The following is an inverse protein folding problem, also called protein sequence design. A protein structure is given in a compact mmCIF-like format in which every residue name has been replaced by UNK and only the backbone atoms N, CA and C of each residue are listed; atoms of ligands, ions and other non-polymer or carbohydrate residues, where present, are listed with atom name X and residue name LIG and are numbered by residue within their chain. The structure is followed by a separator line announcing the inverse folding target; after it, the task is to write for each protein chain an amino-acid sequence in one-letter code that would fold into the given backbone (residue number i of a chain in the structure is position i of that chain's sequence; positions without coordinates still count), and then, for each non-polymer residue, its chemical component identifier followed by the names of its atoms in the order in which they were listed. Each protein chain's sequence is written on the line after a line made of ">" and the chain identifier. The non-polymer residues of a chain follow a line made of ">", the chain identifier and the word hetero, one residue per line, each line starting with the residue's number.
data_IF_395847158497
#
_entry.id   IF_395847158497
#
_cell.length_a   1.000
_cell.length_b   1.000
_cell.length_c   1.000
_cell.angle_alpha   90.00
_cell.angle_beta   90.00
_cell.angle_gamma   90.00
#
_symmetry.space_group_name_H-M   'P 1'
#
loop_
_entity.id
_entity.type
_entity.pdbx_description
1 polymer ?
#
# COMPACT_ATOMS: atom_id res chain seq x y z
N UNK A 1 4.08 18.94 -14.45
CA UNK A 1 3.77 17.49 -14.70
C UNK A 1 4.12 16.24 -13.58
N UNK A 2 4.19 16.85 -12.48
CA UNK A 2 4.76 16.14 -10.70
C UNK A 2 3.47 15.38 -10.44
N UNK A 3 2.36 15.88 -10.89
CA UNK A 3 1.04 15.15 -10.49
C UNK A 3 0.77 14.03 -11.50
N UNK A 4 0.90 14.19 -12.22
CA UNK A 4 0.35 13.17 -13.33
C UNK A 4 1.06 11.65 -13.37
N UNK A 5 2.00 11.50 -12.53
CA UNK A 5 2.22 9.89 -12.46
C UNK A 5 2.37 9.23 -11.78
N UNK A 6 1.32 9.56 -10.57
CA UNK A 6 0.23 8.91 -9.71
C UNK A 6 0.15 7.69 -9.69
N UNK A 7 -0.13 7.27 -10.54
CA UNK A 7 -0.97 5.93 -10.70
C UNK A 7 0.41 5.11 -11.07
N UNK A 8 1.38 5.56 -11.24
CA UNK A 8 2.78 5.34 -12.60
C UNK A 8 3.89 5.53 -11.27
N UNK A 9 4.02 5.83 -10.16
CA UNK A 9 5.04 6.12 -9.15
C UNK A 9 5.58 4.66 -9.17
N UNK A 10 6.98 5.05 -8.14
CA UNK A 10 7.86 3.64 -8.39
C UNK A 10 7.17 2.72 -6.97
N UNK A 11 6.12 3.23 -5.71
CA UNK A 11 5.42 2.48 -4.92
C UNK A 11 4.92 1.14 -5.65
N UNK A 12 4.35 1.43 -6.61
CA UNK A 12 3.32 -0.04 -7.15
C UNK A 12 4.63 -1.08 -7.25
N UNK A 13 5.19 -0.53 -8.33
CA UNK A 13 6.18 -1.42 -8.86
C UNK A 13 7.11 -1.96 -7.94
N UNK A 14 7.63 -1.48 -6.69
CA UNK A 14 7.99 -2.15 -5.69
C UNK A 14 7.50 -3.09 -4.69
N UNK A 15 6.48 -2.52 -4.38
CA UNK A 15 5.52 -3.64 -4.11
C UNK A 15 5.00 -4.99 -4.82
N UNK A 16 5.47 -4.30 -6.39
CA UNK A 16 4.74 -6.13 -6.96
C UNK A 16 6.24 -6.89 -6.98
N UNK A 17 7.21 -6.13 -6.88
CA UNK A 17 8.70 -6.37 -6.96
C UNK A 17 8.72 -7.66 -5.64
N UNK A 18 8.47 -6.58 -4.71
CA UNK A 18 8.18 -7.36 -2.90
C UNK A 18 7.14 -8.66 -2.80
N UNK A 19 6.37 -8.48 -3.41
CA UNK A 19 5.19 -9.68 -3.38
C UNK A 19 5.04 -10.51 -4.12
N UNK A 20 6.23 -10.57 -5.60
CA UNK A 20 6.75 -11.82 -6.64
C UNK A 20 8.25 -12.24 -5.03
N UNK A 21 8.77 -11.65 -4.06
CA UNK A 21 9.99 -11.94 -3.48
C UNK A 21 9.50 -12.95 -2.52
N UNK A 22 8.36 -12.28 -1.77
CA UNK A 22 7.48 -13.50 -1.32
C UNK A 22 6.55 -14.09 -1.47
N UNK A 23 6.66 -14.41 -2.40
CA UNK A 23 5.95 -15.96 -3.00
C UNK A 23 4.69 -15.45 -3.54
N UNK A 24 4.27 -14.47 -3.28
CA UNK A 24 3.03 -14.16 -3.52
C UNK A 24 2.58 -13.96 -5.51
N UNK A 25 1.57 -14.11 -6.12
CA UNK A 25 1.11 -13.79 -7.34
C UNK A 25 0.19 -12.09 -7.64
N UNK A 26 0.64 -11.42 -8.27
CA UNK A 26 -0.10 -10.04 -8.70
C UNK A 26 -0.46 -10.58 -9.85
N UNK A 27 -1.78 -10.20 -10.20
CA UNK A 27 -2.48 -10.38 -11.06
C UNK A 27 -3.39 -9.39 -11.42
N UNK A 28 -3.25 -8.07 -10.72
CA UNK A 28 -3.80 -6.71 -11.96
C UNK A 28 -3.09 -6.01 -11.69
N UNK A 29 -2.85 -4.88 -12.31
CA UNK A 29 -2.19 -3.39 -12.24
C UNK A 29 -2.82 -2.48 -13.68
N UNK A 30 -2.66 -1.50 -12.98
CA UNK A 30 -3.44 -0.52 -13.30
C UNK A 30 -2.49 1.18 -13.74
N UNK A 31 -3.44 1.84 -14.79
CA UNK A 31 -2.94 3.21 -14.64
C UNK A 31 -4.25 4.30 -15.07
N UNK A 32 -3.75 5.39 -15.25
CA UNK A 32 -4.84 6.29 -15.88
C UNK A 32 -6.21 6.05 -16.86
N UNK A 33 -5.15 4.89 -17.72
CA UNK A 33 -5.96 4.59 -18.68
C UNK A 33 -6.88 3.20 -18.76
N UNK A 34 -6.75 2.44 -17.67
CA UNK A 34 -7.03 1.21 -17.56
C UNK A 34 -6.28 0.18 -16.37
N UNK A 35 -6.67 -1.20 -16.81
CA UNK A 35 -6.37 -2.10 -15.76
C UNK A 35 -5.99 -3.71 -16.72
N UNK A 36 -5.09 -4.05 -16.22
CA UNK A 36 -4.76 -5.55 -16.98
C UNK A 36 -5.38 -6.54 -15.71
N UNK A 37 -5.44 -7.54 -16.10
CA UNK A 37 -5.86 -8.68 -15.57
C UNK A 37 -5.22 -10.13 -15.68
N UNK A 38 -4.70 -10.22 -15.49
CA UNK A 38 -3.34 -11.34 -15.60
C UNK A 38 -3.55 -12.51 -14.80
N UNK A 39 -4.41 -13.53 -15.40
CA UNK A 39 -4.37 -14.69 -14.13
C UNK A 39 -3.34 -15.54 -14.29
N UNK A 40 -2.20 -15.69 -14.79
CA UNK A 40 -1.05 -16.29 -14.96
C UNK A 40 -0.24 -16.00 -13.66
N UNK A 41 -0.17 -14.25 -13.73
CA UNK A 41 0.13 -13.44 -12.58
C UNK A 41 1.70 -12.87 -13.31
N UNK A 42 1.81 -11.59 -12.75
CA UNK A 42 3.23 -11.11 -13.17
C UNK A 42 4.53 -11.19 -12.41
N UNK A 43 5.04 -11.88 -13.21
CA UNK A 43 6.92 -12.37 -13.04
C UNK A 43 7.64 -11.82 -12.60
N UNK A 44 9.23 -11.60 -12.91
CA UNK A 44 9.96 -10.52 -12.86
C UNK A 44 10.37 -9.84 -14.09
N UNK A 45 9.89 -10.91 -14.88
CA UNK A 45 10.45 -10.64 -16.59
C UNK A 45 9.20 -9.74 -17.20
N UNK A 46 7.99 -10.57 -16.54
CA UNK A 46 6.78 -9.10 -16.90
C UNK A 46 6.71 -7.54 -16.16
N UNK A 47 7.13 -7.70 -15.11
CA UNK A 47 7.54 -6.45 -14.17
C UNK A 47 8.26 -5.68 -15.12
N UNK A 48 9.91 -6.18 -15.43
CA UNK A 48 10.66 -5.40 -15.93
C UNK A 48 10.14 -4.92 -17.10
N UNK A 49 9.39 -5.55 -17.91
CA UNK A 49 9.18 -5.18 -19.54
C UNK A 49 7.53 -3.83 -18.67
N UNK A 50 7.38 -3.88 -17.68
CA UNK A 50 6.21 -2.80 -17.08
C UNK A 50 7.27 -1.97 -16.99
N UNK A 51 8.11 -2.07 -16.03
CA UNK A 51 9.31 -0.80 -15.42
C UNK A 51 10.25 -0.30 -16.56
N UNK A 52 10.34 -0.75 -18.09
CA UNK A 52 10.81 -0.35 -19.12
C UNK A 52 9.90 0.74 -19.95
N UNK A 53 8.59 -0.43 -19.90
CA UNK A 53 7.45 0.74 -20.54
C UNK A 53 7.32 2.21 -20.32
N UNK A 54 7.00 1.74 -18.63
CA UNK A 54 6.70 3.34 -17.67
C UNK A 54 7.79 4.23 -17.67
N UNK A 55 9.28 3.61 -17.43
CA UNK A 55 10.15 4.65 -17.28
C UNK A 55 10.80 5.17 -18.59
N UNK A 56 11.15 3.98 -19.58
CA UNK A 56 11.60 4.80 -20.69
C UNK A 56 10.93 5.51 -21.53
N UNK A 57 9.92 4.31 -22.09
CA UNK A 57 9.10 4.28 -22.99
C UNK A 57 7.84 5.68 -22.65
N UNK A 58 7.72 6.14 -21.26
CA UNK A 58 6.09 6.31 -21.18
C UNK A 58 4.87 6.11 -21.26
N UNK A 59 4.79 4.42 -22.04
CA UNK A 59 3.54 4.04 -22.52
C UNK A 59 2.44 3.54 -21.79
N UNK A 60 1.88 2.77 -21.88
CA UNK A 60 0.31 2.81 -21.32
C UNK A 60 0.31 1.00 -20.65
N UNK A 61 -0.11 0.73 -19.61
CA UNK A 61 -0.24 -0.51 -18.98
C UNK A 61 -1.41 -1.58 -20.27
N UNK A 62 -2.15 -1.14 -21.33
CA UNK A 62 -2.56 -1.61 -22.41
C UNK A 62 -1.53 -2.70 -23.06
N UNK A 63 -0.60 -1.98 -23.69
CA UNK A 63 1.02 -2.51 -24.42
C UNK A 63 1.57 -3.75 -23.65
N UNK A 64 1.27 -3.60 -22.24
CA UNK A 64 1.48 -5.29 -21.64
C UNK A 64 0.24 -6.52 -22.21
N UNK A 65 -1.17 -5.70 -22.10
CA UNK A 65 -2.09 -6.81 -22.73
C UNK A 65 -1.93 -7.03 -24.14
N UNK A 66 -1.43 -6.07 -24.60
CA UNK A 66 -1.17 -6.26 -26.23
C UNK A 66 -0.20 -7.31 -26.40
N UNK A 67 1.02 -7.37 -25.19
CA UNK A 67 2.00 -8.20 -25.56
C UNK A 67 1.91 -9.67 -24.85
N UNK A 68 1.44 -9.75 -24.16
CA UNK A 68 1.35 -11.16 -23.33
C UNK A 68 0.10 -11.73 -23.31
N UNK A 69 -1.24 -11.26 -24.24
CA UNK A 69 -2.07 -11.67 -24.45
C UNK A 69 -3.58 -11.63 -23.26
N UNK A 70 -3.31 -10.86 -22.34
CA UNK A 70 -4.27 -10.78 -21.04
C UNK A 70 -5.25 -9.77 -21.27
N UNK A 71 -5.89 -9.71 -20.63
CA UNK A 71 -7.28 -9.16 -20.57
C UNK A 71 -6.90 -7.85 -20.08
N UNK A 72 -7.55 -6.28 -20.84
CA UNK A 72 -7.12 -4.82 -20.60
C UNK A 72 -9.02 -4.61 -20.77
N UNK A 73 -8.74 -3.89 -19.86
CA UNK A 73 -10.06 -2.81 -19.55
C UNK A 73 -9.70 -1.30 -19.28
N UNK A 74 -10.44 -0.60 -20.32
CA UNK A 74 -9.89 0.81 -20.28
C UNK A 74 -11.27 1.42 -19.63
N UNK A 75 -10.55 2.69 -18.75
CA UNK A 75 -11.21 3.50 -17.94
C UNK A 75 -11.73 2.87 -16.89
N UNK A 76 -11.96 1.90 -16.50
CA UNK A 76 -11.98 1.10 -15.10
C UNK A 76 -10.61 0.48 -14.23
N UNK A 77 -11.19 0.56 -13.18
CA UNK A 77 -10.44 -0.09 -12.04
C UNK A 77 -10.34 -1.20 -11.29
N UNK A 78 -9.26 -2.07 -10.63
CA UNK A 78 -9.14 -3.48 -10.58
C UNK A 78 -10.17 -3.90 -10.01
N UNK A 79 -11.03 -3.10 -8.89
CA UNK A 79 -11.18 -3.88 -7.54
C UNK A 79 -12.33 -4.81 -7.81
N UNK A 80 -13.01 -4.70 -9.18
CA UNK A 80 -14.08 -5.74 -9.28
C UNK A 80 -13.30 -7.21 -9.77
N UNK A 81 -11.91 -7.38 -9.65
CA UNK A 81 -11.89 -8.24 -10.27
C UNK A 81 -11.32 -9.30 -9.02
N UNK A 82 -11.27 -10.78 -8.29
CA UNK A 82 -10.89 -11.70 -7.71
C UNK A 82 -9.72 -11.79 -7.68
N UNK A 83 -9.05 -11.27 -6.14
CA UNK A 83 -7.99 -11.71 -5.54
C UNK A 83 -8.52 -11.53 -3.87
N UNK A 84 -7.00 -12.50 -3.14
CA UNK A 84 -6.81 -12.77 -1.65
C UNK A 84 -6.72 -10.90 -0.96
N UNK A 85 -5.59 -9.85 -2.05
CA UNK A 85 -5.20 -8.65 -1.12
C UNK A 85 -5.27 -7.98 -2.27
N UNK A 86 -5.76 -6.38 -1.76
CA UNK A 86 -5.53 -5.14 -2.72
C UNK A 86 -4.83 -4.52 -2.02
N UNK A 87 -3.63 -3.64 -2.97
CA UNK A 87 -2.77 -2.88 -2.54
C UNK A 87 -3.25 -1.68 -3.32
N UNK A 88 -4.07 -0.58 -3.14
CA UNK A 88 -4.20 0.80 -3.41
C UNK A 88 -3.10 1.22 -3.23
N UNK A 89 -2.37 1.71 -4.31
CA UNK A 89 -1.04 2.67 -4.54
C UNK A 89 -0.81 3.84 -5.09
N UNK A 90 -2.10 4.27 -5.81
CA UNK A 90 -2.00 5.24 -6.87
C UNK A 90 -2.30 6.86 -6.23
N UNK A 91 -3.81 7.12 -6.00
CA UNK A 91 -3.71 8.32 -6.12
C UNK A 91 -5.20 8.28 -4.48
N UNK A 92 -5.37 9.45 -4.13
CA UNK A 92 -6.11 10.07 -3.42
C UNK A 92 -7.80 9.64 -3.82
N UNK A 93 -8.30 8.94 -2.94
CA UNK A 93 -10.21 8.37 -3.25
C UNK A 93 -10.18 7.65 -4.38
N UNK A 94 -9.34 6.65 -4.48
CA UNK A 94 -9.18 5.65 -5.72
C UNK A 94 -10.31 4.91 -5.80
N UNK A 95 -10.26 4.46 -4.11
CA UNK A 95 -11.51 3.25 -4.52
C UNK A 95 -12.28 3.57 -3.48
N UNK A 96 -13.87 3.27 -3.53
CA UNK A 96 -15.04 4.22 -3.42
C UNK A 96 -15.59 2.87 -2.57
N UNK A 97 -16.58 3.14 -2.55
CA UNK A 97 -17.67 2.39 -1.43
C UNK A 97 -18.61 1.34 -1.65
N UNK A 98 -18.44 1.20 -3.13
CA UNK A 98 -19.34 0.57 -4.44
C UNK A 98 -18.02 -0.77 -4.54
N UNK A 99 -17.12 -0.28 -4.73
CA UNK A 99 -15.91 -1.09 -5.27
C UNK A 99 -15.31 -1.54 -3.70
N UNK A 100 -15.50 -1.63 -2.90
CA UNK A 100 -14.99 -1.95 -1.32
C UNK A 100 -16.39 -3.17 -1.27
N UNK A 101 -17.17 -2.43 -1.37
CA UNK A 101 -18.29 -3.75 -1.31
C UNK A 101 -18.43 -5.25 -2.30
N UNK A 102 -17.66 -4.27 -3.68
CA UNK A 102 -17.56 -5.85 -4.64
C UNK A 102 -15.84 -6.50 -3.98
N UNK A 103 -15.17 -5.79 -3.56
CA UNK A 103 -13.50 -6.60 -3.14
C UNK A 103 -14.47 -7.55 -1.97
N UNK A 104 -15.02 -7.11 -1.04
CA UNK A 104 -15.43 -7.63 0.22
C UNK A 104 -16.22 -8.99 -0.72
N UNK A 105 -17.29 -8.95 -1.31
CA UNK A 105 -17.63 -9.78 -1.99
C UNK A 105 -17.15 -10.82 -2.83
N UNK A 106 -16.03 -10.50 -3.34
CA UNK A 106 -15.16 -11.48 -3.98
C UNK A 106 -13.92 -12.02 -3.07
N UNK A 107 -14.25 -12.35 -1.75
CA UNK A 107 -13.79 -12.83 -0.65
C UNK A 107 -12.25 -11.88 -0.66
N UNK A 108 -12.00 -10.79 -0.60
CA UNK A 108 -10.89 -10.31 -0.09
C UNK A 108 -10.72 -10.03 1.47
N UNK A 109 -9.50 -10.88 1.63
CA UNK A 109 -9.08 -10.85 3.12
C UNK A 109 -8.11 -9.95 3.84
N UNK A 110 -7.64 -9.24 3.12
CA UNK A 110 -6.64 -7.28 3.47
C UNK A 110 -6.97 -6.73 2.38
N UNK A 111 -6.54 -5.29 3.02
CA UNK A 111 -6.56 -3.85 1.95
C UNK A 111 -5.58 -3.45 2.41
N UNK A 112 -4.10 -2.92 1.71
CA UNK A 112 -3.21 -2.44 2.79
C UNK A 112 -2.72 -1.06 1.45
N UNK A 113 -2.82 -0.12 2.47
CA UNK A 113 -2.98 1.24 1.40
C UNK A 113 -1.26 1.50 1.60
N UNK A 114 -0.78 1.52 -0.08
CA UNK A 114 0.20 1.96 -0.57
C UNK A 114 0.35 3.69 -0.69
N UNK A 115 -0.56 4.30 -1.21
CA UNK A 115 -1.43 5.64 -0.86
C UNK A 115 -1.41 6.29 -0.08
N UNK A 116 -1.39 7.52 0.21
CA UNK A 116 -2.11 8.08 1.14
C UNK A 116 -3.63 8.46 0.71
N UNK A 117 -4.26 8.02 2.04
CA UNK A 117 -5.88 8.05 1.73
C UNK A 117 -6.67 7.64 0.15
N UNK A 118 -6.38 6.66 -0.08
CA UNK A 118 -7.10 5.81 -1.15
C UNK A 118 -8.23 5.35 -1.54
N UNK A 119 -8.85 4.71 -0.02
CA UNK A 119 -10.26 4.62 0.41
C UNK A 119 -11.10 5.67 0.92
N UNK A 120 -12.15 5.71 -0.27
CA UNK A 120 -12.81 6.59 0.36
C UNK A 120 -13.83 6.62 1.96
N UNK A 121 -13.99 7.43 3.16
CA UNK A 121 -14.95 6.88 4.66
C UNK A 121 -15.92 6.01 4.22
N UNK A 122 -16.34 5.44 2.76
CA UNK A 122 -17.25 4.85 2.62
C UNK A 122 -16.59 3.26 2.40
N UNK A 123 -15.83 3.97 1.48
CA UNK A 123 -14.94 2.09 1.29
C UNK A 123 -14.28 1.81 2.96
N UNK A 124 -13.74 2.25 3.78
CA UNK A 124 -13.28 1.96 5.13
C UNK A 124 -14.25 1.81 5.63
N UNK A 125 -15.18 2.42 5.77
CA UNK A 125 -16.67 1.83 6.96
C UNK A 125 -16.99 0.20 6.34
N UNK A 126 -16.86 -0.07 4.88
CA UNK A 126 -17.43 -1.13 4.68
C UNK A 126 -16.51 -2.18 4.61
N UNK A 127 -15.42 -2.19 4.95
CA UNK A 127 -14.39 -2.55 5.30
C UNK A 127 -14.31 -3.03 6.82
N UNK A 128 -14.73 -2.05 7.69
CA UNK A 128 -14.58 -2.35 9.55
C UNK A 128 -15.85 -3.33 9.57
N UNK A 129 -17.08 -2.88 8.58
CA UNK A 129 -18.39 -3.84 8.86
C UNK A 129 -17.72 -4.94 8.05
N UNK A 130 -17.09 -5.54 7.56
CA UNK A 130 -16.70 -6.72 7.13
C UNK A 130 -15.97 -7.73 7.74
N UNK A 131 -14.86 -6.74 8.74
CA UNK A 131 -13.78 -7.26 9.71
C UNK A 131 -12.87 -7.50 8.87
N UNK A 132 -12.20 -7.99 7.53
CA UNK A 132 -11.31 -7.92 6.76
C UNK A 132 -10.07 -6.69 7.32
N UNK A 133 -9.03 -7.82 7.43
CA UNK A 133 -8.11 -6.71 7.63
C UNK A 133 -6.97 -5.59 6.79
N UNK A 134 -7.75 -4.39 7.57
CA UNK A 134 -7.51 -3.30 6.56
C UNK A 134 -6.38 -2.36 7.37
N UNK A 135 -5.44 -2.15 6.55
CA UNK A 135 -4.38 -1.23 7.07
C UNK A 135 -4.10 -0.20 6.07
N UNK A 136 -4.58 0.94 6.85
CA UNK A 136 -5.03 2.26 6.61
C UNK A 136 -3.61 2.70 6.11
N UNK A 137 -3.53 4.01 5.40
CA UNK A 137 -2.06 4.59 4.59
C UNK A 137 -1.11 5.07 5.71
N UNK A 138 -1.66 5.77 6.70
CA UNK A 138 -0.83 6.04 7.62
C UNK A 138 -0.20 5.11 8.63
N UNK A 139 -0.21 4.20 8.27
CA UNK A 139 0.39 2.99 9.16
C UNK A 139 1.08 1.93 8.32
N UNK A 140 0.63 1.69 7.36
CA UNK A 140 1.23 0.94 5.95
C UNK A 140 1.79 1.53 5.50
N UNK A 141 1.97 2.69 4.91
CA UNK A 141 2.61 3.56 3.80
C UNK A 141 3.79 3.90 4.71
N UNK A 142 4.11 3.92 6.24
CA UNK A 142 5.23 4.51 6.45
C UNK A 142 6.47 4.55 6.78
N UNK A 143 6.78 3.32 5.75
CA UNK A 143 7.94 2.60 5.01
C UNK A 143 9.05 3.77 4.20
N UNK A 144 8.13 4.63 3.34
CA UNK A 144 9.03 5.88 2.70
C UNK A 144 9.52 6.97 4.02
N UNK A 145 8.76 7.57 4.76
CA UNK A 145 8.68 8.57 5.66
C UNK A 145 9.95 7.74 6.90
N UNK A 146 10.01 6.75 7.05
CA UNK A 146 10.90 6.20 7.91
C UNK A 146 12.26 6.09 7.10
N UNK A 147 12.18 5.82 5.68
CA UNK A 147 13.61 5.72 5.30
C UNK A 147 14.04 6.95 4.73
N UNK A 148 13.22 8.00 5.08
CA UNK A 148 13.68 9.63 4.94
C UNK A 148 14.13 9.79 6.02
N UNK A 149 13.84 9.54 7.44
CA UNK A 149 14.24 10.00 8.69
C UNK A 149 15.21 8.89 8.82
N UNK A 150 15.84 7.71 8.34
CA UNK A 150 16.59 7.11 8.24
C UNK A 150 18.62 7.89 7.93
N UNK A 151 17.66 8.47 6.61
CA UNK A 151 18.69 9.18 5.60
C UNK A 151 19.17 10.65 6.21
N UNK A 152 18.32 11.23 6.70
CA UNK A 152 18.51 12.45 7.64
C UNK A 152 19.43 12.05 8.91
N UNK A 153 19.33 10.58 9.53
CA UNK A 153 20.31 10.31 10.43
C UNK A 153 21.42 10.25 10.03
N UNK A 154 21.82 9.65 9.00
CA UNK A 154 22.80 9.22 8.45
C UNK A 154 24.05 10.54 8.31
N UNK A 155 22.92 11.35 7.62
CA UNK A 155 23.41 12.80 7.05
C UNK A 155 23.77 13.54 8.47
N UNK A 156 23.33 13.60 9.40
CA UNK A 156 23.55 14.30 10.40
C UNK A 156 24.92 13.93 11.24
N UNK A 157 24.95 12.89 11.13
CA UNK A 157 25.80 11.85 11.97
C UNK A 157 26.97 11.91 10.83
N UNK A 158 27.44 12.30 9.43
CA UNK A 158 28.12 11.63 8.91
C UNK A 158 28.53 10.26 8.67
N UNK A 159 27.91 9.40 8.93
CA UNK A 159 27.94 8.06 8.58
C UNK A 159 27.40 7.39 7.55
N UNK A 160 27.91 6.58 6.80
CA UNK A 160 26.57 5.95 5.76
C UNK A 160 26.21 4.36 6.42
N UNK A 161 25.45 3.72 6.14
CA UNK A 161 24.98 2.36 7.16
C UNK A 161 25.04 1.63 5.03
N UNK A 162 25.18 0.59 5.29
CA UNK A 162 24.43 -0.52 4.03
C UNK A 162 23.34 -0.60 3.99
N UNK A 163 22.89 -1.24 2.71
CA UNK A 163 21.35 -1.51 2.36
C UNK A 163 20.95 -2.01 3.18
N UNK A 164 21.47 -3.33 4.06
CA UNK A 164 21.16 -4.42 5.16
C UNK A 164 20.59 -3.81 6.34
N UNK A 165 21.52 -2.99 6.73
CA UNK A 165 21.33 -1.97 8.09
C UNK A 165 20.16 -1.31 7.97
N UNK A 166 19.88 -0.40 7.11
CA UNK A 166 18.41 -0.16 6.86
C UNK A 166 17.00 -0.51 6.28
N UNK A 167 17.38 -1.58 5.65
CA UNK A 167 16.50 -2.94 5.91
C UNK A 167 16.08 -3.37 6.79
N UNK A 168 17.08 -3.73 7.48
CA UNK A 168 16.81 -4.49 9.24
C UNK A 168 15.95 -3.11 9.94
N UNK A 169 16.70 -1.76 9.85
CA UNK A 169 15.70 -0.63 10.88
C UNK A 169 14.85 -0.61 9.73
N UNK A 170 14.13 -0.22 8.84
CA UNK A 170 12.67 -0.67 8.28
C UNK A 170 12.03 -1.13 8.99
N UNK A 171 12.21 -2.71 8.95
CA UNK A 171 11.56 -3.82 9.32
C UNK A 171 11.23 -3.95 10.45
N UNK A 172 12.00 -3.32 11.44
CA UNK A 172 11.76 -3.11 12.79
C UNK A 172 10.84 -2.07 13.29
N UNK A 173 11.33 -0.96 12.20
CA UNK A 173 9.81 0.30 12.26
C UNK A 173 8.94 0.09 11.63
N UNK A 174 8.91 -0.96 11.30
CA UNK A 174 7.33 -1.42 10.43
C UNK A 174 6.82 -2.13 10.81
N UNK A 175 7.68 -3.29 12.09
CA UNK A 175 7.24 -3.96 12.97
C UNK A 175 6.62 -3.20 14.14
N UNK A 176 7.31 -2.50 14.70
CA UNK A 176 6.88 -1.70 15.72
C UNK A 176 5.85 -0.81 15.58
N UNK A 177 5.30 -0.42 14.82
CA UNK A 177 3.88 0.13 13.84
C UNK A 177 2.89 -0.85 13.98
N UNK A 178 3.01 -2.17 13.92
CA UNK A 178 2.29 -3.05 13.84
C UNK A 178 1.82 -3.36 14.46
N UNK A 179 2.71 -3.63 15.25
CA UNK A 179 2.73 -4.01 17.30
C UNK A 179 2.01 -2.80 17.73
N UNK A 180 2.10 -1.87 17.44
CA UNK A 180 1.33 -0.82 18.31
C UNK A 180 -0.22 -0.64 17.48
N UNK A 181 -0.70 -0.84 16.26
CA UNK A 181 -1.89 -0.95 15.85
C UNK A 181 -2.79 -1.97 16.42
N UNK A 182 -1.57 -3.35 16.43
CA UNK A 182 -2.65 -4.27 17.27
C UNK A 182 -2.94 -4.07 19.04
N UNK A 183 -1.66 -3.84 19.03
CA UNK A 183 -1.91 -3.22 20.57
C UNK A 183 -3.24 -2.74 21.45
N UNK A 184 -3.29 -1.43 20.37
CA UNK A 184 -4.48 -0.09 20.82
C UNK A 184 -5.88 -0.71 19.83
N UNK A 185 -5.68 -1.77 19.00
CA UNK A 185 -6.93 -1.96 17.51
C UNK A 185 -7.51 -3.07 18.15
N UNK A 186 -6.88 -3.77 19.32
CA UNK A 186 -7.28 -5.40 19.22
C UNK A 186 -8.98 -5.43 20.03
N UNK A 187 -10.03 -5.60 19.48
CA UNK A 187 -11.21 -5.54 20.12
C UNK A 187 -11.65 -6.92 20.57
N UNK A 188 -12.66 -7.05 21.15
CA UNK A 188 -13.03 -7.62 22.37
C UNK A 188 -13.44 -9.24 22.05
N UNK A 189 -13.65 -9.01 20.50
CA UNK A 189 -13.79 -10.85 19.73
C UNK A 189 -12.36 -11.11 19.04
N UNK A 190 -11.64 -10.35 19.38
CA UNK A 190 -10.19 -10.71 18.35
C UNK A 190 -9.97 -9.80 17.03
N UNK A 191 -10.64 -9.33 16.72
CA UNK A 191 -10.94 -8.30 15.61
C UNK A 191 -9.86 -7.48 15.63
N UNK A 192 -8.67 -7.11 14.75
CA UNK A 192 -7.68 -5.82 14.80
C UNK A 192 -8.28 -5.00 14.12
N UNK A 193 -8.49 -4.02 14.42
CA UNK A 193 -9.40 -2.44 13.78
C UNK A 193 -8.08 -1.84 14.07
N UNK A 194 -6.69 -1.93 12.64
CA UNK A 194 -6.07 -1.08 12.24
C UNK A 194 -6.22 0.16 12.43
N UNK A 195 -7.34 1.01 11.78
CA UNK A 195 -7.45 2.47 12.00
C UNK A 195 -7.45 3.27 13.46
N UNK A 196 -7.95 1.85 13.95
CA UNK A 196 -8.40 2.81 15.68
C UNK A 196 -7.36 2.44 15.76
N UNK A 197 -6.30 1.58 15.99
CA UNK A 197 -4.86 1.13 16.08
C UNK A 197 -3.52 2.05 16.44
N UNK A 198 -4.31 2.67 14.91
CA UNK A 198 -3.16 3.83 14.34
C UNK A 198 -3.69 5.15 15.09
N UNK A 199 -4.74 5.29 15.16
CA UNK A 199 -5.03 6.66 15.27
C UNK A 199 -4.81 6.73 17.62
N UNK A 200 -4.66 5.39 18.09
CA UNK A 200 -5.01 5.68 19.08
C UNK A 200 -3.11 5.73 19.62
N UNK A 201 -2.49 4.87 18.76
CA UNK A 201 -0.94 4.68 19.00
C UNK A 201 -0.34 5.84 18.68
N UNK A 202 -0.63 6.58 18.10
CA UNK A 202 -0.09 8.04 17.63
C UNK A 202 -0.62 9.29 18.85
N UNK A 203 -2.16 8.92 18.61
CA UNK A 203 -2.70 10.08 20.04
C UNK A 203 -1.56 9.53 21.19
N UNK A 204 -1.44 8.59 21.64
CA UNK A 204 -0.74 8.08 23.19
C UNK A 204 0.42 8.68 23.21
N UNK A 205 1.30 8.73 22.12
CA UNK A 205 2.50 9.20 22.06
C UNK A 205 3.01 10.40 22.06
N UNK A 206 2.35 11.71 21.71
CA UNK A 206 1.65 12.79 22.33
C UNK A 206 1.37 13.34 23.57
N UNK A 207 -0.26 12.26 23.85
CA UNK A 207 -0.74 12.72 25.50
C UNK A 207 0.28 11.92 26.52
N UNK A 208 1.08 11.09 26.59
CA UNK A 208 2.11 10.60 27.12
C UNK A 208 3.39 12.18 27.40
N UNK A 209 3.98 12.79 26.29
CA UNK A 209 4.86 14.19 26.12
C UNK A 209 4.21 15.03 26.54
N UNK A 210 2.49 15.26 26.94
CA UNK A 210 1.83 16.24 27.14
C UNK A 210 2.22 15.89 28.26
N UNK A 211 1.50 14.78 29.26
CA UNK A 211 1.73 14.49 30.37
C UNK A 211 2.61 14.97 31.36
N UNK A 212 4.10 14.45 31.01
CA UNK A 212 5.36 14.71 31.23
C UNK A 212 5.55 16.20 31.25
N UNK A 213 5.62 16.73 30.56
CA UNK A 213 5.72 17.98 30.22
C UNK A 213 4.56 19.22 31.32
N UNK A 214 3.31 18.38 31.60
CA UNK A 214 2.32 19.32 31.85
C UNK A 214 1.75 20.07 30.89
N UNK A 215 0.45 21.23 31.68
CA UNK A 215 -0.24 22.01 31.01
C UNK A 215 0.49 22.90 31.00
N UNK A 216 1.28 24.24 30.34
CA UNK A 216 1.52 25.53 30.03
C UNK A 216 0.74 26.07 29.85
#
# INVERSE_FOLDING_TARGET
>A
DRLRSRGLGDVYKRQVEKVIELGGKVVTMSDSDGYIYDPDGIDREKLDFIMELKNLYRGRIREYAEKYGCKYVAGARPWGEKGDIALPSATQNELNGDEAKQLVANGVIAVSEGANMPSTPEAIRVFQEAKILYAPGKAANAGGVSVSGLEMTQNSIKLGWSQEEVDEKLKSIMKNIHEACVQYGTEADGYVNYVKGANVAGFMKVAKAMMAQGIV
#
